data_IF_770302478542
#
_entry.id   IF_770302478542
#
_cell.length_a   1.000
_cell.length_b   1.000
_cell.length_c   1.000
_cell.angle_alpha   90.00
_cell.angle_beta   90.00
_cell.angle_gamma   90.00
#
_symmetry.space_group_name_H-M   'P 1'
#
loop_
_entity.id
_entity.type
_entity.pdbx_description
1 polymer ?
#
# COMPACT_ATOMS: atom_id res chain seq x y z
N UNK A 1 -23.23 -2.52 10.60
CA UNK A 1 -21.80 -1.80 11.10
C UNK A 1 -21.38 -1.96 9.37
N UNK A 2 -21.05 -1.30 8.59
CA UNK A 2 -20.88 -0.74 7.13
C UNK A 2 -18.90 -0.66 6.98
N UNK A 3 -18.56 -1.36 6.32
CA UNK A 3 -16.91 -0.80 6.07
C UNK A 3 -16.44 0.38 5.91
N UNK A 4 -17.23 1.14 5.27
CA UNK A 4 -16.89 2.44 5.29
C UNK A 4 -16.46 2.87 7.04
N UNK A 5 -17.43 2.30 7.83
CA UNK A 5 -17.35 2.76 9.74
C UNK A 5 -15.87 2.65 9.98
N UNK A 6 -15.12 1.42 9.40
CA UNK A 6 -14.19 0.81 10.11
C UNK A 6 -13.08 0.82 9.07
N UNK A 7 -13.02 0.96 7.75
CA UNK A 7 -11.80 1.02 6.91
C UNK A 7 -10.82 2.48 7.31
N UNK A 8 -9.82 1.93 7.06
CA UNK A 8 -8.70 3.56 6.52
C UNK A 8 -9.34 4.04 5.32
N UNK A 9 -9.22 5.04 5.17
CA UNK A 9 -10.34 6.03 4.24
C UNK A 9 -8.95 6.31 3.40
N UNK A 10 -7.83 6.39 3.21
CA UNK A 10 -6.88 6.79 2.66
C UNK A 10 -5.32 5.64 2.71
N UNK A 11 -5.42 4.66 2.52
CA UNK A 11 -3.95 3.98 2.88
C UNK A 11 -3.17 4.54 2.26
N UNK A 12 -1.87 4.02 2.65
CA UNK A 12 -0.39 4.54 2.16
C UNK A 12 -0.75 3.59 0.91
N UNK A 13 -0.22 3.98 -0.39
CA UNK A 13 -0.70 2.96 -1.68
C UNK A 13 0.85 3.40 -2.47
N UNK A 14 1.52 1.86 -3.08
CA UNK A 14 2.60 1.96 -4.03
C UNK A 14 2.35 2.35 -5.76
N UNK A 15 2.75 2.50 -5.94
CA UNK A 15 2.68 2.82 -7.75
C UNK A 15 3.06 1.75 -8.45
N UNK A 16 2.59 1.24 -9.75
CA UNK A 16 3.24 -0.31 -10.37
C UNK A 16 4.39 0.28 -10.84
N UNK A 17 5.18 1.19 -11.03
CA UNK A 17 5.92 1.97 -11.69
C UNK A 17 6.83 2.03 -10.76
N UNK A 18 7.10 2.20 -9.40
CA UNK A 18 8.11 2.22 -8.47
C UNK A 18 9.03 0.96 -8.17
N UNK A 19 10.01 1.50 -8.13
CA UNK A 19 10.86 -0.06 -7.67
C UNK A 19 10.55 -0.48 -6.08
N UNK A 20 11.50 -1.76 -6.22
CA UNK A 20 11.13 -1.94 -4.74
C UNK A 20 11.61 -1.59 -3.47
N UNK A 21 12.90 -0.75 -3.53
CA UNK A 21 13.44 0.11 -2.50
C UNK A 21 12.38 1.35 -2.47
N UNK A 22 11.55 1.86 -3.41
CA UNK A 22 10.87 3.25 -3.21
C UNK A 22 9.34 2.74 -1.97
N UNK A 23 9.52 1.76 -3.13
CA UNK A 23 8.41 1.10 -1.91
C UNK A 23 8.51 0.14 -0.74
N UNK A 24 9.66 0.46 -0.40
CA UNK A 24 10.17 -0.70 0.79
C UNK A 24 10.50 0.69 1.90
N UNK A 25 10.31 1.98 1.66
CA UNK A 25 10.19 3.22 2.51
C UNK A 25 9.26 4.17 2.81
N UNK A 26 7.77 2.87 2.33
CA UNK A 26 6.34 3.33 2.78
C UNK A 26 6.82 2.47 4.85
N UNK A 27 7.11 1.33 4.23
CA UNK A 27 7.29 0.46 5.14
C UNK A 27 7.78 1.22 6.87
N UNK A 28 9.03 1.39 6.31
CA UNK A 28 10.24 2.71 6.65
C UNK A 28 9.44 3.45 7.66
N UNK A 29 8.64 4.56 6.97
CA UNK A 29 8.43 5.89 7.47
C UNK A 29 7.26 5.72 7.72
N UNK A 30 6.30 4.86 7.76
CA UNK A 30 4.48 4.99 7.60
C UNK A 30 4.27 4.19 9.22
N UNK A 31 5.36 3.27 9.35
CA UNK A 31 4.67 2.07 10.04
C UNK A 31 3.48 1.25 9.55
N UNK A 32 3.44 0.70 8.36
CA UNK A 32 2.51 -0.02 7.77
C UNK A 32 3.53 -1.18 7.88
N UNK A 33 2.30 -2.41 7.49
CA UNK A 33 2.89 -3.50 6.94
C UNK A 33 2.59 -4.43 5.44
N UNK A 34 1.51 -3.08 4.99
CA UNK A 34 1.22 -3.44 3.98
C UNK A 34 0.53 -2.15 2.89
N UNK A 35 0.68 -2.19 1.66
CA UNK A 35 0.39 -0.97 1.05
C UNK A 35 -0.55 -1.71 -0.29
N UNK A 36 -1.84 -1.32 -1.00
CA UNK A 36 -2.07 -1.35 -2.30
C UNK A 36 -0.83 -1.32 -3.20
N UNK A 37 -1.29 -1.59 -4.10
CA UNK A 37 -0.38 -1.06 -5.71
C UNK A 37 -1.30 -1.06 -6.16
N UNK A 38 -1.32 0.70 -6.59
CA UNK A 38 -2.33 1.26 -7.73
C UNK A 38 -1.40 1.20 -8.95
N UNK A 39 -2.60 1.04 -10.30
CA UNK A 39 -1.72 1.68 -11.57
C UNK A 39 -1.63 2.56 -12.00
N UNK A 40 -1.84 3.13 -13.27
CA UNK A 40 -1.29 4.36 -13.95
C UNK A 40 -2.93 4.86 -13.85
N UNK A 41 -3.77 4.44 -13.93
CA UNK A 41 -5.19 4.96 -13.73
C UNK A 41 -5.72 5.08 -12.58
N UNK A 42 -5.54 4.86 -11.11
CA UNK A 42 -5.54 4.72 -9.80
C UNK A 42 -5.90 3.78 -9.55
N UNK A 43 -5.84 2.52 -10.51
CA UNK A 43 -6.54 1.00 -10.27
C UNK A 43 -6.04 0.02 -9.28
N UNK A 44 -6.93 -0.65 -8.57
CA UNK A 44 -5.69 -1.67 -7.88
C UNK A 44 -5.31 -2.34 -8.50
N UNK A 45 -3.95 -3.10 -8.75
CA UNK A 45 -3.49 -3.90 -9.66
C UNK A 45 -2.88 -4.99 -8.65
N UNK A 46 -2.92 -4.79 -7.56
CA UNK A 46 -2.43 -5.88 -6.31
C UNK A 46 -1.82 -5.36 -4.87
N UNK A 47 -1.26 -5.91 -3.92
CA UNK A 47 -1.08 -5.57 -2.77
C UNK A 47 0.69 -5.90 -2.40
N UNK A 48 1.08 -5.33 -1.95
CA UNK A 48 2.84 -5.53 -1.49
C UNK A 48 2.87 -5.78 0.22
N UNK A 49 3.40 -6.72 0.70
CA UNK A 49 3.60 -6.70 2.05
C UNK A 49 4.77 -7.01 2.33
N UNK A 50 4.91 -6.62 3.75
CA UNK A 50 6.40 -7.17 3.84
C UNK A 50 6.82 -8.54 5.06
N UNK A 51 7.37 -9.41 4.80
CA UNK A 51 7.65 -10.56 6.30
C UNK A 51 8.74 -9.89 6.47
N UNK A 52 8.57 -10.39 7.81
CA UNK A 52 9.82 -10.48 8.76
C UNK A 52 10.05 -11.79 8.74
N UNK A 53 11.87 -11.62 7.88
CA UNK A 53 12.57 -13.16 8.12
C UNK A 53 12.79 -13.43 9.49
#
# INVERSE_FOLDING_TARGET
MKVKNVMVCNPYTVRSDQSLADASRIYLDHDVNCAPVVGVNDDIVGIITISKV
#
